data_IF_572333548428
#
_entry.id   IF_572333548428
#
_cell.length_a   1.000
_cell.length_b   1.000
_cell.length_c   1.000
_cell.angle_alpha   90.00
_cell.angle_beta   90.00
_cell.angle_gamma   90.00
#
_symmetry.space_group_name_H-M   'P 1'
#
loop_
_entity.id
_entity.type
_entity.pdbx_description
1 polymer ?
#
# COMPACT_ATOMS: atom_id res chain seq x y z
N UNK A 1 22.48 5.24 2.28
CA UNK A 1 22.75 5.67 2.26
C UNK A 1 21.93 5.51 1.48
N UNK A 2 21.90 5.59 1.10
CA UNK A 2 21.30 5.54 0.29
C UNK A 2 20.99 4.30 -0.14
N UNK A 3 20.62 3.80 -0.59
CA UNK A 3 20.32 3.13 -0.92
C UNK A 3 18.74 2.83 -0.19
N UNK A 4 18.23 3.91 -0.08
CA UNK A 4 17.16 3.71 0.55
C UNK A 4 16.03 3.74 -0.97
N UNK A 5 15.24 3.18 -1.04
CA UNK A 5 13.96 3.38 -1.93
C UNK A 5 13.50 4.92 -2.17
N UNK A 6 13.02 5.40 -3.12
CA UNK A 6 12.38 6.69 -3.77
C UNK A 6 10.97 6.32 -3.70
N UNK A 7 10.33 6.67 -1.95
CA UNK A 7 9.08 6.00 -1.91
C UNK A 7 7.98 6.71 -3.33
N UNK A 8 8.66 7.96 -3.25
CA UNK A 8 7.83 8.17 -5.09
C UNK A 8 7.58 7.75 -6.00
N UNK A 9 8.81 6.74 -6.46
CA UNK A 9 9.14 5.88 -7.16
C UNK A 9 8.18 4.89 -7.11
N UNK A 10 8.00 4.07 -5.90
CA UNK A 10 7.72 2.95 -5.91
C UNK A 10 6.30 3.16 -5.92
N UNK A 11 5.25 4.26 -5.33
CA UNK A 11 4.05 4.44 -5.84
C UNK A 11 3.71 5.15 -6.95
N UNK A 12 4.68 5.06 -7.89
CA UNK A 12 4.02 6.23 -9.37
C UNK A 12 3.61 5.07 -10.39
N UNK A 13 4.33 3.67 -10.38
CA UNK A 13 4.02 3.17 -11.35
C UNK A 13 2.91 1.71 -10.96
N UNK A 14 2.15 1.94 -10.43
CA UNK A 14 0.58 1.46 -9.82
C UNK A 14 0.24 1.31 -11.03
N UNK A 15 -0.70 -0.02 -11.06
CA UNK A 15 -2.27 0.33 -11.97
C UNK A 15 -2.82 0.58 -11.64
N UNK A 16 -3.86 1.22 -12.02
CA UNK A 16 -5.29 2.27 -11.63
C UNK A 16 -5.81 2.01 -10.61
N UNK A 17 -6.09 0.51 -10.31
CA UNK A 17 -7.02 0.21 -9.31
C UNK A 17 -5.90 -0.29 -8.06
N UNK A 18 -4.79 -0.36 -8.36
CA UNK A 18 -4.11 -0.50 -6.80
C UNK A 18 -3.87 1.18 -6.83
N UNK A 19 -3.62 2.04 -7.37
CA UNK A 19 -3.17 3.13 -6.90
C UNK A 19 -4.51 4.20 -6.43
N UNK A 20 -5.83 3.79 -6.87
CA UNK A 20 -7.03 4.04 -6.02
C UNK A 20 -7.25 3.74 -4.91
N UNK A 21 -6.64 2.30 -4.53
CA UNK A 21 -6.81 1.68 -3.60
C UNK A 21 -5.65 2.55 -2.46
N UNK A 22 -5.21 2.36 -2.85
CA UNK A 22 -3.74 3.12 -2.21
C UNK A 22 -4.08 5.00 -1.91
N UNK A 23 -4.47 5.26 -2.83
CA UNK A 23 -5.39 6.49 -2.20
C UNK A 23 -6.21 6.81 -1.25
N UNK A 24 -7.09 5.80 -1.28
CA UNK A 24 -7.99 5.77 -0.42
C UNK A 24 -8.02 5.78 0.69
N UNK A 25 -6.93 4.82 0.98
CA UNK A 25 -6.46 4.74 2.70
C UNK A 25 -5.40 5.72 2.66
N UNK A 26 -4.76 6.06 1.90
CA UNK A 26 -4.29 7.67 2.49
C UNK A 26 -5.13 8.72 2.84
N UNK A 27 -6.26 8.97 1.82
CA UNK A 27 -7.13 9.95 2.64
C UNK A 27 -7.80 9.64 3.98
N UNK A 28 -7.92 8.09 4.13
CA UNK A 28 -8.66 7.53 4.93
C UNK A 28 -7.54 7.86 7.00
N UNK A 29 -6.69 7.55 6.21
CA UNK A 29 -5.80 7.70 7.52
C UNK A 29 -5.64 9.34 7.80
N UNK A 30 -5.81 10.25 6.64
CA UNK A 30 -5.69 11.28 7.29
C UNK A 30 -6.87 12.16 7.81
N UNK A 31 -8.07 11.72 7.22
CA UNK A 31 -9.39 12.25 7.77
C UNK A 31 -9.77 11.32 9.13
N UNK A 32 -8.97 10.07 9.43
CA UNK A 32 -9.35 9.00 10.78
C UNK A 32 -10.55 9.17 10.57
N UNK A 33 -10.83 8.18 9.66
CA UNK A 33 -11.97 7.20 9.31
C UNK A 33 -12.38 6.16 10.19
N UNK A 34 -12.99 5.65 10.32
CA UNK A 34 -13.16 4.32 11.38
C UNK A 34 -13.12 2.92 10.83
N UNK A 35 -13.35 3.48 9.29
CA UNK A 35 -13.34 2.08 8.26
C UNK A 35 -11.90 1.67 7.82
N UNK A 36 -10.59 1.83 8.80
CA UNK A 36 -9.51 1.99 8.21
C UNK A 36 -9.06 0.68 7.65
N UNK A 37 -9.49 -0.12 8.45
CA UNK A 37 -9.56 -1.93 8.59
C UNK A 37 -9.86 -2.19 7.54
N UNK A 38 -11.02 -2.01 6.40
CA UNK A 38 -11.54 -2.26 4.92
C UNK A 38 -10.78 -1.62 4.24
N UNK A 39 -10.24 -0.31 4.11
CA UNK A 39 -9.33 -0.03 3.39
C UNK A 39 -8.13 -0.85 2.93
N UNK A 40 -7.52 -1.20 4.39
CA UNK A 40 -6.17 -1.68 4.19
C UNK A 40 -6.63 -3.09 3.75
N UNK A 41 -7.85 -3.49 4.00
CA UNK A 41 -7.86 -5.49 3.75
C UNK A 41 -8.21 -5.19 1.86
N UNK A 42 -8.56 -3.79 1.51
CA UNK A 42 -8.55 -3.79 -0.09
C UNK A 42 -7.53 -3.37 -0.85
N UNK A 43 -6.56 -2.90 -0.01
CA UNK A 43 -5.44 -2.65 -0.44
C UNK A 43 -4.45 -3.61 -0.49
N UNK A 44 -4.58 -4.69 0.63
CA UNK A 44 -3.94 -6.07 0.54
C UNK A 44 -4.69 -6.72 -0.64
N UNK A 45 -5.90 -6.77 -1.33
CA UNK A 45 -6.23 -7.35 -2.18
C UNK A 45 -5.16 -7.18 -3.43
N UNK A 46 -5.64 -5.45 -3.52
CA UNK A 46 -5.00 -5.39 -4.90
C UNK A 46 -3.72 -5.36 -4.94
N UNK A 47 -2.94 -5.18 -4.07
CA UNK A 47 -1.42 -5.40 -3.96
C UNK A 47 -1.16 -7.10 -4.50
N UNK A 48 -1.67 -7.95 -3.94
CA UNK A 48 -1.68 -9.67 -4.61
C UNK A 48 -1.95 -9.59 -5.39
N UNK A 49 -2.52 -9.06 -5.89
CA UNK A 49 -3.28 -9.53 -7.64
C UNK A 49 -2.18 -8.24 -8.40
N UNK A 50 -2.14 -7.39 -7.87
CA UNK A 50 -1.13 -6.82 -8.90
C UNK A 50 0.03 -7.65 -9.07
N UNK A 51 0.47 -8.05 -7.62
CA UNK A 51 1.85 -8.91 -7.42
C UNK A 51 2.17 -10.11 -8.71
N UNK A 52 0.46 -10.64 -8.08
CA UNK A 52 1.02 -12.08 -9.13
C UNK A 52 0.43 -11.58 -10.67
N UNK A 53 0.03 -10.81 -11.27
CA UNK A 53 -0.41 -10.31 -12.19
C UNK A 53 1.10 -9.94 -12.88
N UNK A 54 2.44 -9.53 -12.08
CA UNK A 54 3.13 -8.89 -12.70
C UNK A 54 3.49 -7.25 -12.63
N UNK A 55 2.66 -6.51 -12.35
CA UNK A 55 2.16 -5.67 -12.45
C UNK A 55 2.76 -4.43 -11.59
N UNK A 56 3.21 -4.90 -10.87
CA UNK A 56 4.15 -4.54 -9.76
C UNK A 56 5.45 -5.34 -9.22
N UNK A 57 6.77 -4.64 -9.10
CA UNK A 57 7.61 -5.59 -8.37
C UNK A 57 7.60 -6.40 -7.39
N UNK A 58 8.62 -7.11 -6.88
CA UNK A 58 8.32 -7.58 -5.46
C UNK A 58 8.74 -6.60 -4.56
N UNK A 59 9.74 -5.42 -4.89
CA UNK A 59 10.07 -4.27 -3.82
C UNK A 59 9.15 -3.56 -3.90
N UNK A 60 8.17 -3.08 -4.70
CA UNK A 60 6.69 -2.36 -4.79
C UNK A 60 5.87 -3.15 -3.18
N UNK A 61 5.44 -4.60 -3.70
CA UNK A 61 4.28 -5.16 -3.12
C UNK A 61 5.13 -5.17 -1.80
N UNK A 62 6.61 -5.55 -1.39
CA UNK A 62 7.07 -5.59 -0.24
C UNK A 62 6.91 -4.06 0.50
N UNK A 63 7.56 -3.09 0.11
CA UNK A 63 6.90 -1.81 0.61
C UNK A 63 5.50 -1.46 0.92
N UNK A 64 4.75 -1.72 0.06
CA UNK A 64 3.79 -1.52 0.31
C UNK A 64 3.13 -2.22 1.40
N UNK A 65 3.10 -3.01 1.52
CA UNK A 65 2.89 -4.33 2.73
C UNK A 65 3.35 -3.33 3.98
N UNK A 66 4.86 -3.63 3.82
CA UNK A 66 5.12 -2.67 5.29
C UNK A 66 5.11 -1.32 5.31
N UNK A 67 4.72 -0.27 4.41
CA UNK A 67 4.24 0.72 5.14
C UNK A 67 2.71 0.91 5.35
N UNK A 68 1.70 0.60 4.81
CA UNK A 68 0.42 0.57 4.79
C UNK A 68 -0.43 -0.69 5.28
N UNK A 69 0.05 -1.85 5.01
CA UNK A 69 -0.52 -3.09 5.66
C UNK A 69 -0.32 -3.27 6.91
N UNK A 70 0.98 -3.67 7.16
CA UNK A 70 1.09 -4.17 8.19
C UNK A 70 1.41 -2.96 9.58
N UNK A 71 0.82 -1.91 9.13
CA UNK A 71 0.88 -0.82 10.09
C UNK A 71 0.65 -1.07 11.00
N UNK A 72 -0.56 -1.65 10.91
CA UNK A 72 -1.98 -1.57 11.68
C UNK A 72 -2.17 -2.97 13.16
N UNK A 73 -0.88 -3.69 12.47
CA UNK A 73 -0.62 -4.69 13.88
C UNK A 73 0.48 -4.06 13.97
N UNK A 74 1.59 -3.35 13.99
CA UNK A 74 2.25 -3.15 14.55
C UNK A 74 1.77 -1.96 15.85
N UNK A 75 1.00 -0.92 14.85
CA UNK A 75 -0.02 0.00 16.42
C UNK A 75 -0.46 -1.14 17.36
N UNK A 76 -0.50 -2.52 16.92
CA UNK A 76 -1.48 -3.38 18.09
C UNK A 76 -1.21 -3.53 19.01
N UNK A 77 0.47 -3.26 18.65
CA UNK A 77 1.22 -3.75 20.21
C UNK A 77 1.24 -3.03 21.20
#
# INVERSE_FOLDING_TARGET
MGKKYNEQILEKSLPPYLENDLKNLKEGLKNNVSYIDCLIDELQGSVNSAWVDGDISEEQCDYLYRKYIRMEKEKND
#
